data_IF_843626512318
#
_entry.id   IF_843626512318
#
_cell.length_a   1.000
_cell.length_b   1.000
_cell.length_c   1.000
_cell.angle_alpha   90.00
_cell.angle_beta   90.00
_cell.angle_gamma   90.00
#
_symmetry.space_group_name_H-M   'P 1'
#
loop_
_entity.id
_entity.type
_entity.pdbx_description
1 polymer ?
#
# COMPACT_ATOMS: atom_id res chain seq x y z
N UNK A 1 -8.16 -14.32 -12.14
CA UNK A 1 -7.79 -15.66 -12.12
C UNK A 1 -6.71 -15.79 -10.37
N UNK A 2 -6.80 -16.11 -9.39
CA UNK A 2 -6.21 -16.66 -8.29
C UNK A 2 -4.55 -16.15 -8.36
N UNK A 3 -4.34 -15.22 -7.26
CA UNK A 3 -3.01 -14.90 -6.94
C UNK A 3 -2.73 -16.26 -5.82
N UNK A 4 -3.06 -16.79 -5.36
CA UNK A 4 -3.28 -17.93 -4.14
C UNK A 4 -1.99 -18.92 -4.77
N UNK A 5 -1.22 -19.14 -5.16
CA UNK A 5 -0.26 -20.08 -5.58
C UNK A 5 1.15 -19.41 -5.05
N UNK A 6 1.66 -18.30 -4.69
CA UNK A 6 2.97 -17.76 -4.62
C UNK A 6 3.20 -16.85 -3.61
N UNK A 7 2.08 -16.71 -2.57
CA UNK A 7 2.45 -16.21 -1.47
C UNK A 7 3.37 -17.28 -0.71
N UNK A 8 3.37 -18.83 -0.35
CA UNK A 8 4.01 -19.62 0.04
C UNK A 8 5.26 -19.02 -0.72
N UNK A 9 5.94 -19.66 -1.67
CA UNK A 9 7.26 -19.75 -2.08
C UNK A 9 8.00 -18.37 -1.57
N UNK A 10 7.25 -17.13 -1.21
CA UNK A 10 8.49 -16.08 -0.99
C UNK A 10 8.67 -15.63 0.22
N UNK A 11 7.66 -16.45 1.09
CA UNK A 11 7.71 -16.41 2.72
C UNK A 11 8.98 -17.77 2.90
N UNK A 12 9.26 -18.67 2.16
CA UNK A 12 10.15 -19.86 2.22
C UNK A 12 11.82 -19.30 1.69
N UNK A 13 11.92 -18.26 1.21
CA UNK A 13 13.27 -17.88 0.95
C UNK A 13 13.56 -16.69 1.53
N UNK A 14 12.62 -15.94 2.07
CA UNK A 14 13.61 -14.76 2.99
C UNK A 14 12.65 -14.73 4.56
N UNK A 15 13.09 -14.61 5.57
CA UNK A 15 12.36 -14.59 6.53
C UNK A 15 11.70 -13.74 6.72
N UNK A 16 10.59 -14.12 7.30
CA UNK A 16 9.20 -13.35 7.51
C UNK A 16 9.45 -11.89 8.00
N UNK A 17 10.36 -12.05 9.56
CA UNK A 17 10.90 -10.60 10.45
C UNK A 17 11.95 -9.98 9.40
N UNK A 18 12.07 -10.23 8.07
CA UNK A 18 12.57 -9.34 7.35
C UNK A 18 11.54 -8.03 6.47
N UNK A 19 10.42 -9.13 5.83
CA UNK A 19 9.63 -8.30 5.00
C UNK A 19 8.32 -7.94 5.89
N UNK A 20 8.46 -6.33 4.92
CA UNK A 20 7.02 -5.95 5.44
C UNK A 20 6.02 -6.04 4.03
N UNK A 21 4.85 -5.66 4.46
CA UNK A 21 3.46 -6.32 3.41
C UNK A 21 2.92 -5.37 3.61
N UNK A 22 2.30 -5.34 2.55
CA UNK A 22 0.63 -4.55 2.53
C UNK A 22 0.00 -5.68 1.83
N UNK A 23 -1.38 -5.88 2.36
CA UNK A 23 -2.27 -7.13 2.30
C UNK A 23 -4.03 -6.06 2.34
N UNK A 24 -4.39 -6.53 0.89
CA UNK A 24 -5.68 -5.70 0.61
C UNK A 24 -6.99 -6.65 1.61
N UNK A 25 -7.77 -6.75 2.06
CA UNK A 25 -8.92 -7.48 2.63
C UNK A 25 -9.63 -8.54 1.45
N UNK A 26 -9.53 -7.43 -0.12
CA UNK A 26 -10.54 -8.73 -0.84
C UNK A 26 -9.30 -9.88 -1.17
N UNK A 27 -8.38 -9.56 -0.73
CA UNK A 27 -7.04 -10.91 -0.76
C UNK A 27 -6.66 -11.38 0.58
N UNK A 28 -7.74 -11.43 1.70
CA UNK A 28 -7.04 -11.80 2.96
C UNK A 28 -6.80 -13.58 2.88
N UNK A 29 -7.78 -14.57 2.17
CA UNK A 29 -7.31 -15.75 1.76
C UNK A 29 -6.09 -15.94 1.49
N UNK A 30 -5.08 -14.85 0.93
CA UNK A 30 -3.94 -15.56 0.68
C UNK A 30 -2.68 -15.28 1.59
N UNK A 31 -3.23 -15.17 3.06
CA UNK A 31 -2.66 -14.91 4.36
C UNK A 31 -2.82 -16.57 4.80
N UNK A 32 -3.85 -17.58 4.76
CA UNK A 32 -3.85 -18.59 5.21
C UNK A 32 -2.90 -19.30 5.64
N UNK A 33 -3.23 -19.53 6.68
CA UNK A 33 -1.79 -19.99 7.64
C UNK A 33 -0.33 -19.57 8.02
N UNK A 34 -0.67 -18.26 7.53
CA UNK A 34 0.52 -16.85 8.25
C UNK A 34 -0.14 -16.11 9.76
N UNK A 35 0.91 -16.16 10.71
CA UNK A 35 0.26 -15.13 11.52
C UNK A 35 0.95 -13.68 11.10
N UNK A 36 0.33 -12.62 10.83
CA UNK A 36 0.95 -11.43 10.39
C UNK A 36 1.68 -10.73 11.06
N UNK A 37 1.60 -11.45 12.49
CA UNK A 37 2.51 -10.78 13.64
C UNK A 37 4.34 -11.95 13.54
N UNK A 38 4.48 -12.57 12.52
CA UNK A 38 5.33 -12.95 12.19
C UNK A 38 6.49 -11.98 10.85
N UNK A 39 5.67 -10.92 10.10
CA UNK A 39 6.31 -10.08 9.47
C UNK A 39 6.78 -9.30 10.31
N UNK A 40 7.90 -8.52 9.45
CA UNK A 40 8.26 -6.72 10.43
C UNK A 40 7.74 -6.21 10.49
N UNK A 41 6.97 -6.17 9.00
CA UNK A 41 6.02 -4.60 9.64
C UNK A 41 4.53 -4.90 8.84
N UNK A 42 3.44 -4.92 8.88
CA UNK A 42 2.24 -5.65 8.11
C UNK A 42 0.91 -4.68 8.42
N UNK A 43 0.83 -3.92 6.87
CA UNK A 43 -0.42 -3.11 6.78
C UNK A 43 -1.56 -4.07 6.21
N UNK A 44 -2.68 -4.13 7.01
CA UNK A 44 -3.99 -4.02 6.02
C UNK A 44 -4.98 -2.99 4.89
N UNK A 45 -4.73 -3.29 3.84
CA UNK A 45 -5.59 -2.22 2.85
C UNK A 45 -7.15 -3.13 3.32
N UNK A 46 -7.91 -1.60 3.15
CA UNK A 46 -9.76 -2.05 3.46
C UNK A 46 -10.22 -2.55 2.14
N UNK A 47 -9.61 -2.42 1.13
CA UNK A 47 -9.74 -3.41 -0.32
C UNK A 47 -10.82 -2.75 -1.08
N UNK A 48 -11.61 -1.37 -0.89
CA UNK A 48 -12.45 -0.81 -1.36
C UNK A 48 -12.39 -0.93 -2.64
N UNK A 49 -11.34 -0.27 -3.55
CA UNK A 49 -11.13 -0.08 -4.60
C UNK A 49 -11.52 -0.88 -5.23
N UNK A 50 -11.15 -2.50 -4.82
CA UNK A 50 -10.85 -4.00 -5.19
C UNK A 50 -12.18 -4.17 -5.31
N UNK A 51 -12.99 -3.84 -4.45
CA UNK A 51 -13.99 -4.67 -3.83
C UNK A 51 -15.03 -3.79 -4.88
N UNK A 52 -15.04 -2.35 -5.21
CA UNK A 52 -15.75 -1.63 -5.77
C UNK A 52 -15.47 -1.77 -7.73
N UNK A 53 -14.32 -1.84 -7.97
CA UNK A 53 -14.09 -2.56 -9.74
C UNK A 53 -14.19 -3.97 -9.88
N UNK A 54 -14.95 -4.73 -8.77
CA UNK A 54 -15.73 -5.75 -9.03
C UNK A 54 -16.99 -6.25 -8.50
N UNK A 55 -17.86 -5.22 -8.43
CA UNK A 55 -19.27 -4.36 -8.38
C UNK A 55 -20.08 -5.00 -6.82
N UNK A 56 -18.95 -5.28 -6.06
CA UNK A 56 -19.51 -5.13 -4.66
C UNK A 56 -19.64 -3.70 -4.00
N UNK A 57 -20.18 -3.88 -3.21
CA UNK A 57 -20.98 -2.78 -2.45
C UNK A 57 -20.00 -2.76 -1.32
N UNK A 58 -19.56 -1.50 -0.78
CA UNK A 58 -19.15 -1.45 0.64
C UNK A 58 -20.53 -0.73 1.36
N UNK A 59 -21.29 -1.82 1.95
CA UNK A 59 -22.25 -1.93 3.12
C UNK A 59 -21.36 -1.93 4.56
N UNK A 60 -22.22 -1.50 5.53
CA UNK A 60 -22.46 -2.06 6.97
C UNK A 60 -21.53 -3.42 7.23
N UNK A 61 -22.09 -4.52 6.30
CA UNK A 61 -21.55 -5.84 6.50
C UNK A 61 -20.23 -6.18 5.96
N UNK A 62 -19.87 -5.60 5.06
CA UNK A 62 -18.50 -4.84 4.57
C UNK A 62 -17.74 -4.89 5.11
N UNK A 63 -17.91 -3.75 5.82
CA UNK A 63 -17.24 -3.18 7.00
C UNK A 63 -17.15 -3.59 8.80
N UNK A 64 -18.37 -4.18 8.64
CA UNK A 64 -17.97 -5.84 9.93
C UNK A 64 -17.29 -6.48 9.40
N UNK A 65 -16.92 -7.19 8.59
CA UNK A 65 -16.27 -8.08 8.01
C UNK A 65 -14.70 -7.63 7.84
N UNK A 66 -14.23 -6.16 7.77
CA UNK A 66 -13.34 -5.71 7.83
C UNK A 66 -12.72 -5.69 9.03
N UNK A 67 -13.70 -4.83 10.15
CA UNK A 67 -13.70 -5.17 11.78
C UNK A 67 -12.76 -6.51 11.98
N UNK A 68 -13.46 -7.63 12.10
CA UNK A 68 -13.44 -8.69 12.38
C UNK A 68 -12.30 -9.29 11.93
N UNK A 69 -11.95 -8.56 10.65
CA UNK A 69 -10.35 -9.42 9.88
C UNK A 69 -9.38 -8.96 10.69
N UNK A 70 -9.44 -7.40 11.30
CA UNK A 70 -8.08 -6.44 12.05
C UNK A 70 -8.21 -6.97 12.97
N UNK A 71 -9.43 -7.51 14.14
CA UNK A 71 -9.20 -8.05 15.19
C UNK A 71 -8.90 -9.60 15.68
N UNK A 72 -9.52 -10.20 14.71
CA UNK A 72 -9.14 -11.75 14.55
C UNK A 72 -7.59 -12.07 14.54
N UNK A 73 -7.23 -11.15 13.03
CA UNK A 73 -6.20 -11.53 12.52
C UNK A 73 -4.76 -10.71 13.46
N UNK A 74 -5.34 -9.85 14.66
CA UNK A 74 -4.15 -8.85 15.84
C UNK A 74 -3.41 -7.67 14.78
N UNK A 75 -4.05 -7.22 13.74
CA UNK A 75 -3.70 -6.72 12.73
C UNK A 75 -3.11 -5.18 13.44
N UNK A 76 -1.83 -4.06 13.61
CA UNK A 76 -1.92 -3.05 14.08
C UNK A 76 -2.20 -1.71 13.28
N UNK A 77 -1.59 -2.18 11.70
CA UNK A 77 -1.72 -1.02 11.09
C UNK A 77 -2.97 -1.51 9.71
N UNK A 78 -3.73 -0.50 9.54
CA UNK A 78 -4.26 -0.73 8.65
C UNK A 78 -5.09 0.49 8.03
N UNK A 79 -5.17 0.87 6.67
CA UNK A 79 -5.89 1.77 6.49
C UNK A 79 -6.87 2.28 6.39
N UNK A 80 -7.66 3.20 6.16
CA UNK A 80 -9.04 3.62 6.26
C UNK A 80 -9.80 2.89 5.47
N UNK A 81 -11.46 3.13 5.43
CA UNK A 81 -12.32 2.97 4.16
C UNK A 81 -12.70 3.81 3.07
N UNK A 82 -11.24 3.98 2.25
CA UNK A 82 -11.03 4.50 1.40
C UNK A 82 -11.67 5.29 -0.01
N UNK A 83 -12.56 5.62 0.17
CA UNK A 83 -14.23 5.76 -0.41
C UNK A 83 -14.57 7.22 -0.38
N UNK A 84 -13.59 7.92 -0.10
CA UNK A 84 -13.99 9.32 -0.10
C UNK A 84 -15.03 9.74 -1.51
N UNK A 85 -13.99 9.91 -2.66
CA UNK A 85 -14.54 10.19 -3.89
C UNK A 85 -15.82 9.42 -4.18
N UNK A 86 -16.12 8.47 -3.32
CA UNK A 86 -18.21 8.40 -3.36
C UNK A 86 -19.38 8.61 -2.82
N UNK A 87 -18.31 8.47 -1.10
CA UNK A 87 -19.66 9.20 0.04
C UNK A 87 -18.99 10.11 0.62
N UNK A 88 -18.24 11.14 0.39
CA UNK A 88 -18.04 11.95 0.65
C UNK A 88 -16.76 12.06 2.25
N UNK A 89 -16.23 12.81 2.26
CA UNK A 89 -15.05 12.89 3.90
C UNK A 89 -15.65 12.56 4.75
N UNK A 90 -17.08 13.38 4.86
CA UNK A 90 -17.70 13.00 6.74
C UNK A 90 -18.24 11.92 6.30
N UNK A 91 -18.57 10.80 5.71
CA UNK A 91 -19.08 9.55 5.79
C UNK A 91 -17.67 8.56 5.70
N UNK A 92 -16.68 8.99 5.33
CA UNK A 92 -15.54 8.36 6.00
C UNK A 92 -14.64 8.22 7.35
N UNK A 93 -14.95 9.53 7.42
CA UNK A 93 -14.87 9.94 8.68
C UNK A 93 -15.23 9.40 10.01
N UNK A 94 -16.81 9.49 9.94
CA UNK A 94 -17.99 8.22 10.14
C UNK A 94 -17.43 6.74 10.62
N UNK A 95 -17.32 6.11 9.50
CA UNK A 95 -16.92 5.11 9.30
C UNK A 95 -15.63 4.20 9.55
N UNK A 96 -14.65 5.64 9.60
CA UNK A 96 -13.14 5.86 10.18
C UNK A 96 -13.30 5.65 12.15
N UNK A 97 -14.50 6.44 12.67
CA UNK A 97 -14.46 6.55 13.86
C UNK A 97 -15.17 4.75 14.28
N UNK A 98 -16.21 4.60 13.75
CA UNK A 98 -16.80 2.86 13.85
C UNK A 98 -15.58 2.31 13.86
N UNK A 99 -14.77 2.04 12.95
CA UNK A 99 -13.73 1.25 13.14
C UNK A 99 -12.64 1.31 13.84
N UNK A 100 -12.23 2.18 14.28
CA UNK A 100 -11.45 2.29 15.35
C UNK A 100 -11.53 2.16 17.02
N UNK A 101 -13.28 2.73 16.80
CA UNK A 101 -13.82 2.29 18.12
C UNK A 101 -14.02 0.93 18.28
N UNK A 102 -14.51 0.20 17.63
CA UNK A 102 -14.73 -1.31 17.26
C UNK A 102 -13.33 -2.02 17.78
N UNK A 103 -12.03 -1.78 16.72
CA UNK A 103 -10.54 -2.46 16.91
C UNK A 103 -10.16 -1.91 18.03
N UNK A 104 -10.29 -0.84 18.88
CA UNK A 104 -9.18 0.02 20.16
C UNK A 104 -8.07 0.61 19.06
N UNK A 105 -7.86 0.35 17.31
CA UNK A 105 -6.53 1.09 17.27
C UNK A 105 -7.05 2.11 16.54
N UNK A 106 -5.95 2.76 16.26
CA UNK A 106 -6.01 3.95 14.99
C UNK A 106 -6.14 3.44 13.76
N UNK A 107 -6.42 4.07 12.53
CA UNK A 107 -6.48 3.43 10.94
C UNK A 107 -5.15 4.70 10.58
N UNK A 108 -5.03 4.17 9.62
CA UNK A 108 -3.59 5.60 8.54
C UNK A 108 -4.98 5.63 7.76
N UNK A 109 -5.55 7.44 7.60
CA UNK A 109 -6.02 7.88 6.92
C UNK A 109 -5.08 8.45 5.51
N UNK A 110 -5.74 7.97 4.49
CA UNK A 110 -5.53 8.59 3.11
C UNK A 110 -5.57 9.52 2.78
N UNK A 111 -4.64 10.48 1.94
CA UNK A 111 -4.98 11.76 1.90
C UNK A 111 -4.91 11.64 0.42
N UNK A 112 -6.15 12.55 -0.45
CA UNK A 112 -6.76 12.38 -1.68
C UNK A 112 -6.40 14.06 -1.50
N UNK A 113 -6.79 14.32 -3.50
CA UNK A 113 -6.57 15.85 -3.74
C UNK A 113 -7.77 16.51 -3.40
N UNK A 114 -9.14 16.10 -3.01
CA UNK A 114 -10.41 16.94 -2.51
C UNK A 114 -10.51 17.04 -1.09
N UNK A 115 -9.26 16.70 0.04
CA UNK A 115 -9.24 16.77 0.86
C UNK A 115 -8.62 17.94 1.57
N UNK A 116 -7.65 18.82 0.27
CA UNK A 116 -6.71 19.82 0.72
C UNK A 116 -6.49 19.83 1.65
N UNK A 117 -4.99 21.46 1.71
CA UNK A 117 -4.03 20.76 2.67
C UNK A 117 -4.74 21.21 4.13
N UNK A 118 -5.67 21.72 4.45
CA UNK A 118 -6.85 21.66 5.83
C UNK A 118 -6.65 20.25 6.42
N UNK A 119 -7.42 19.34 5.75
CA UNK A 119 -7.29 17.79 5.94
C UNK A 119 -5.98 17.03 5.81
N UNK A 120 -5.09 17.55 5.45
CA UNK A 120 -4.13 17.35 5.70
C UNK A 120 -3.01 17.34 6.86
N UNK A 121 -3.22 18.66 6.72
CA UNK A 121 -3.03 19.44 8.55
C UNK A 121 -3.82 18.66 9.80
N UNK A 122 -5.18 18.34 9.41
CA UNK A 122 -6.39 17.77 10.40
C UNK A 122 -5.40 15.95 10.45
N UNK A 123 -5.43 15.73 9.62
CA UNK A 123 -4.47 13.73 9.54
C UNK A 123 -3.51 13.96 10.44
N UNK A 124 -2.52 14.87 10.06
CA UNK A 124 -1.19 15.05 10.58
C UNK A 124 -0.92 15.37 11.84
N UNK A 125 -1.96 15.85 12.54
CA UNK A 125 -2.19 16.55 14.06
C UNK A 125 -2.56 15.20 15.04
N UNK A 126 -3.66 14.92 14.11
CA UNK A 126 -4.25 13.27 14.92
C UNK A 126 -3.66 12.25 15.03
N UNK A 127 -3.07 11.78 14.15
CA UNK A 127 -2.40 10.65 13.47
C UNK A 127 -1.08 10.08 13.56
N UNK A 128 -0.77 9.58 14.06
CA UNK A 128 0.93 9.06 13.85
C UNK A 128 1.51 8.53 12.87
N UNK A 129 0.27 7.84 11.67
CA UNK A 129 0.83 7.28 11.08
C UNK A 129 -0.51 7.55 9.80
N UNK A 130 -0.14 7.95 8.77
CA UNK A 130 -0.64 8.86 7.23
C UNK A 130 -0.44 8.09 6.39
N UNK A 131 -1.40 8.07 4.92
CA UNK A 131 -0.94 7.88 4.69
C UNK A 131 -1.00 9.28 2.56
N UNK A 132 -0.27 9.12 1.87
CA UNK A 132 -0.53 9.92 0.77
C UNK A 132 -0.94 9.18 -0.37
N UNK A 133 -2.05 9.43 -0.86
CA UNK A 133 -2.40 8.62 -2.27
C UNK A 133 -1.31 9.20 -3.38
N UNK A 134 -0.20 8.40 -3.98
CA UNK A 134 0.44 8.62 -5.02
C UNK A 134 0.49 7.47 -5.91
N UNK A 135 -0.23 6.64 -6.35
CA UNK A 135 -0.62 5.73 -7.59
C UNK A 135 -0.66 6.86 -8.83
N UNK A 136 -1.08 7.93 -9.23
CA UNK A 136 -1.29 8.45 -10.15
C UNK A 136 -2.40 8.44 -10.89
N UNK A 137 -3.33 7.15 -10.94
CA UNK A 137 -3.96 6.54 -11.42
C UNK A 137 -5.71 6.94 -11.71
N UNK A 138 -5.90 7.34 -11.00
CA UNK A 138 -7.37 8.03 -9.92
C UNK A 138 -6.95 9.74 -10.39
N UNK A 139 -7.97 10.25 -10.17
CA UNK A 139 -8.06 12.14 -10.27
C UNK A 139 -7.93 12.57 -9.25
N UNK A 140 -8.42 11.95 -7.97
CA UNK A 140 -7.81 11.87 -6.14
C UNK A 140 -6.08 11.79 -6.46
N UNK A 141 -5.79 11.05 -6.77
CA UNK A 141 -3.84 10.72 -6.93
C UNK A 141 -3.28 11.58 -7.81
N UNK A 142 -3.79 12.40 -8.87
CA UNK A 142 -3.48 13.38 -10.12
C UNK A 142 -3.08 14.22 -9.10
N UNK A 143 -2.47 14.80 -8.05
CA UNK A 143 -2.00 15.77 -7.56
C UNK A 143 -0.57 16.60 -7.44
N UNK A 144 0.57 15.32 -7.79
CA UNK A 144 1.75 15.46 -7.96
C UNK A 144 2.15 15.94 -9.75
N UNK A 145 2.88 16.74 -9.85
CA UNK A 145 3.36 16.94 -11.18
C UNK A 145 4.51 16.48 -11.52
N UNK A 146 5.07 15.96 -12.84
CA UNK A 146 6.32 16.22 -12.95
C UNK A 146 7.10 16.93 -12.78
N UNK A 147 8.33 16.65 -12.32
CA UNK A 147 9.41 18.18 -11.48
C UNK A 147 8.79 19.16 -11.31
N UNK A 148 7.66 18.97 -10.48
CA UNK A 148 7.28 20.09 -9.59
C UNK A 148 7.13 19.25 -7.93
N UNK A 149 7.83 19.38 -7.45
CA UNK A 149 8.02 18.50 -5.86
C UNK A 149 7.70 19.43 -4.66
N UNK A 150 7.77 20.58 -4.98
CA UNK A 150 6.85 21.87 -3.76
C UNK A 150 5.81 21.00 -2.62
N UNK A 151 4.31 20.39 -3.65
CA UNK A 151 3.53 19.88 -2.82
C UNK A 151 4.23 18.94 -1.92
N UNK A 152 5.05 18.17 -2.58
CA UNK A 152 5.42 17.00 -1.63
C UNK A 152 6.11 16.61 -0.68
N UNK A 153 7.69 18.17 -1.01
CA UNK A 153 8.26 18.65 0.54
C UNK A 153 7.05 19.37 1.43
N UNK A 154 6.00 20.08 0.97
CA UNK A 154 5.07 20.38 2.42
C UNK A 154 4.61 19.43 2.99
N UNK A 155 3.90 18.36 1.79
CA UNK A 155 2.89 16.94 2.94
C UNK A 155 3.99 16.33 3.77
N UNK A 156 5.21 15.88 3.38
CA UNK A 156 6.31 15.53 4.36
C UNK A 156 6.76 16.16 5.37
N UNK A 157 7.03 17.32 5.19
CA UNK A 157 7.61 18.66 6.10
C UNK A 157 6.77 18.59 7.76
N UNK A 158 5.89 18.95 6.81
CA UNK A 158 4.52 18.85 7.85
C UNK A 158 4.36 17.67 8.49
N UNK A 159 4.33 16.79 7.96
CA UNK A 159 4.33 15.38 8.88
C UNK A 159 4.86 15.02 9.54
N UNK A 160 6.45 14.93 9.62
CA UNK A 160 7.70 15.36 10.15
C UNK A 160 7.72 16.43 10.95
N UNK A 161 7.44 17.83 11.03
CA UNK A 161 6.75 18.94 12.00
C UNK A 161 5.93 18.39 13.37
N UNK A 162 4.97 17.32 13.07
CA UNK A 162 4.05 16.75 13.42
C UNK A 162 4.17 14.96 14.16
N UNK A 163 5.39 14.70 13.73
CA UNK A 163 5.78 13.48 14.12
C UNK A 163 4.82 12.54 13.33
N UNK A 164 4.29 12.31 12.38
CA UNK A 164 3.41 11.60 11.66
C UNK A 164 4.53 10.69 10.65
N UNK A 165 4.79 9.26 10.58
CA UNK A 165 4.53 8.46 9.70
C UNK A 165 4.01 8.55 8.39
N UNK A 166 4.60 8.75 7.12
CA UNK A 166 3.91 8.90 6.31
C UNK A 166 4.34 7.61 4.98
N UNK A 167 3.39 6.90 4.37
CA UNK A 167 3.01 5.81 3.66
C UNK A 167 2.62 6.40 2.32
N UNK A 168 3.62 5.86 1.33
CA UNK A 168 3.68 6.41 0.06
C UNK A 168 2.56 5.31 -0.61
N UNK A 169 1.10 5.42 -0.84
CA UNK A 169 0.09 4.41 -0.80
C UNK A 169 -0.04 4.45 -2.48
N UNK A 170 0.54 3.07 -3.17
CA UNK A 170 0.31 3.51 -4.48
C UNK A 170 1.77 3.81 -5.17
N UNK A 171 2.64 3.96 -4.85
CA UNK A 171 3.77 4.82 -5.43
C UNK A 171 4.67 3.53 -5.78
N UNK A 172 4.74 3.65 -7.40
CA UNK A 172 5.38 2.82 -8.72
C UNK A 172 6.79 3.47 -9.05
N UNK A 173 6.46 5.30 -8.36
CA UNK A 173 7.76 6.22 -9.40
C UNK A 173 9.22 5.84 -8.47
N UNK A 174 9.64 4.50 -8.70
CA UNK A 174 11.25 4.75 -7.87
C UNK A 174 12.36 5.81 -7.82
N UNK A 175 12.14 7.18 -8.52
CA UNK A 175 12.78 8.15 -8.67
C UNK A 175 12.72 9.13 -7.21
N UNK A 176 11.08 9.16 -7.33
CA UNK A 176 10.13 9.61 -6.07
C UNK A 176 10.80 8.39 -4.59
N UNK A 177 10.90 7.35 -4.89
CA UNK A 177 10.86 6.71 -3.21
C UNK A 177 11.96 6.74 -3.05
N UNK A 178 13.26 7.13 -4.45
CA UNK A 178 14.37 7.38 -3.87
C UNK A 178 14.47 8.78 -3.16
N UNK A 179 14.42 9.68 -3.80
CA UNK A 179 14.50 10.95 -3.31
C UNK A 179 14.04 11.61 -2.20
N UNK A 180 13.20 11.09 -1.72
CA UNK A 180 12.14 11.08 -0.50
C UNK A 180 12.20 10.52 0.35
N UNK A 181 12.32 10.81 1.35
CA UNK A 181 11.92 10.02 2.67
C UNK A 181 10.39 9.22 3.78
N UNK A 182 10.03 8.56 2.39
CA UNK A 182 8.98 8.08 3.32
C UNK A 182 9.17 6.80 4.18
N UNK A 183 8.38 6.46 5.36
CA UNK A 183 8.34 5.85 6.16
C UNK A 183 8.23 4.32 5.45
N UNK A 184 7.12 4.20 4.16
CA UNK A 184 6.94 2.75 4.28
C UNK A 184 6.48 3.19 2.55
N UNK A 185 6.23 2.16 1.78
CA UNK A 185 5.70 2.54 0.12
C UNK A 185 5.07 1.18 0.02
N UNK A 186 3.60 1.28 -0.67
CA UNK A 186 3.47 -0.19 -1.36
C UNK A 186 3.43 -0.39 -2.88
N UNK A 187 3.33 -1.32 -3.46
CA UNK A 187 3.58 -1.58 -4.67
C UNK A 187 3.02 -2.29 -5.53
N UNK A 188 1.75 -2.68 -6.46
CA UNK A 188 0.88 -3.81 -6.91
C UNK A 188 2.64 -3.64 -8.21
N UNK A 189 3.26 -3.39 -8.60
CA UNK A 189 4.00 -3.65 -10.00
C UNK A 189 4.55 -4.19 -10.11
N UNK A 190 5.46 -5.38 -9.48
CA UNK A 190 5.78 -6.64 -9.23
C UNK A 190 5.08 -7.36 -9.80
N UNK A 191 3.65 -7.19 -9.93
CA UNK A 191 2.84 -7.95 -10.36
C UNK A 191 2.43 -8.10 -12.07
N UNK A 192 3.14 -7.08 -12.62
CA UNK A 192 3.40 -6.90 -13.88
C UNK A 192 4.11 -8.10 -15.03
N UNK A 193 5.13 -8.62 -14.07
CA UNK A 193 5.71 -9.50 -14.29
C UNK A 193 4.95 -11.02 -14.97
N UNK A 194 4.29 -11.26 -13.68
CA UNK A 194 2.68 -12.51 -14.20
C UNK A 194 1.79 -11.61 -14.84
N UNK A 195 1.42 -10.45 -15.30
CA UNK A 195 0.39 -9.93 -15.92
C UNK A 195 0.90 -9.96 -17.42
N UNK A 196 1.92 -9.42 -17.86
CA UNK A 196 2.58 -8.70 -18.85
C UNK A 196 3.81 -9.10 -19.43
N UNK A 197 4.51 -10.06 -18.71
CA UNK A 197 5.88 -10.24 -18.80
C UNK A 197 6.37 -9.75 -18.98
N UNK A 198 6.38 -7.79 -17.80
CA UNK A 198 7.30 -7.26 -17.70
C UNK A 198 8.45 -8.07 -16.54
N UNK A 199 10.32 -7.96 -17.18
CA UNK A 199 11.12 -7.81 -16.22
C UNK A 199 11.49 -6.88 -15.50
N UNK A 200 11.77 -6.52 -13.97
CA UNK A 200 12.52 -5.64 -13.67
C UNK A 200 13.88 -6.06 -12.84
N UNK A 201 14.53 -5.10 -13.05
CA UNK A 201 16.25 -5.62 -12.18
C UNK A 201 16.32 -4.33 -11.37
N UNK A 202 16.56 -4.81 -10.26
CA UNK A 202 17.71 -3.38 -9.16
C UNK A 202 18.92 -3.79 -9.35
N UNK A 203 19.65 -2.83 -9.36
CA UNK A 203 21.30 -2.74 -9.82
C UNK A 203 21.54 -1.37 -9.66
N UNK A 204 22.98 -1.04 -8.71
CA UNK A 204 23.14 -0.21 -8.38
C UNK A 204 22.64 1.35 -8.30
N UNK A 205 21.69 0.93 -7.27
CA UNK A 205 20.69 1.90 -6.81
C UNK A 205 19.66 2.59 -7.91
N UNK A 206 19.05 1.93 -8.80
CA UNK A 206 18.40 1.84 -9.66
C UNK A 206 17.47 0.87 -10.36
N UNK A 207 15.84 1.32 -10.49
CA UNK A 207 15.16 0.16 -11.01
C UNK A 207 15.05 0.33 -12.30
N UNK A 208 15.48 -0.58 -13.43
CA UNK A 208 15.14 -1.09 -14.43
C UNK A 208 14.11 -1.85 -14.99
N UNK A 209 13.36 -1.68 -15.90
CA UNK A 209 12.97 -2.45 -17.11
C UNK A 209 13.48 -3.12 -17.63
N UNK A 210 13.86 -4.12 -17.97
CA UNK A 210 14.08 -5.51 -19.34
C UNK A 210 13.34 -5.91 -19.81
N UNK A 211 13.75 -5.81 -21.14
CA UNK A 211 13.28 -6.97 -22.19
C UNK A 211 13.65 -8.30 -22.47
N UNK A 212 12.63 -9.14 -21.77
CA UNK A 212 13.61 -10.18 -22.10
C UNK A 212 12.48 -10.83 -23.28
N UNK A 213 13.75 -12.14 -24.13
CA UNK A 213 13.16 -12.92 -25.09
C UNK A 213 11.57 -13.75 -24.61
N UNK A 214 10.64 -13.89 -25.78
CA UNK A 214 9.41 -14.07 -25.64
C UNK A 214 9.65 -15.41 -25.07
N UNK A 215 10.68 -16.62 -25.06
CA UNK A 215 10.51 -17.85 -24.09
C UNK A 215 10.15 -17.54 -22.68
N UNK A 216 11.06 -16.65 -22.24
CA UNK A 216 11.38 -16.44 -20.72
C UNK A 216 10.14 -15.96 -20.44
N UNK A 217 9.29 -15.09 -21.28
CA UNK A 217 8.09 -14.27 -20.44
C UNK A 217 6.62 -15.43 -20.54
N UNK A 218 7.11 -16.76 -20.95
CA UNK A 218 6.10 -17.50 -20.61
C UNK A 218 5.87 -18.32 -19.08
N UNK A 219 7.06 -18.27 -18.52
CA UNK A 219 6.76 -18.30 -17.33
C UNK A 219 6.83 -17.05 -15.99
N UNK A 220 5.29 -16.83 -16.61
CA UNK A 220 5.27 -15.67 -15.75
C UNK A 220 4.86 -15.82 -14.51
N UNK A 221 4.49 -16.99 -13.71
CA UNK A 221 5.12 -16.97 -11.99
C UNK A 221 6.21 -17.02 -11.54
N UNK A 222 7.26 -17.54 -12.28
CA UNK A 222 8.61 -17.27 -11.85
C UNK A 222 9.45 -15.69 -11.78
N UNK A 223 8.43 -14.90 -13.35
CA UNK A 223 8.61 -13.46 -13.67
C UNK A 223 8.07 -12.84 -12.40
N UNK A 224 6.85 -13.00 -11.81
CA UNK A 224 6.69 -12.51 -10.64
C UNK A 224 7.08 -12.40 -9.46
N UNK A 225 7.76 -13.38 -9.29
CA UNK A 225 8.78 -13.72 -7.90
C UNK A 225 9.83 -13.29 -8.18
N UNK A 226 10.27 -12.88 -9.45
CA UNK A 226 12.08 -12.06 -9.37
C UNK A 226 11.37 -10.68 -9.15
N UNK A 227 10.36 -10.42 -9.69
CA UNK A 227 9.93 -9.29 -9.84
C UNK A 227 9.84 -8.28 -8.43
N UNK A 228 9.45 -9.23 -7.31
CA UNK A 228 9.24 -8.97 -5.80
C UNK A 228 10.45 -8.78 -5.30
N UNK A 229 11.30 -9.85 -5.11
CA UNK A 229 12.81 -10.28 -4.95
C UNK A 229 13.44 -8.52 -5.36
N UNK A 230 13.46 -8.38 -6.67
CA UNK A 230 13.68 -6.58 -6.93
C UNK A 230 13.37 -5.17 -6.52
N UNK A 231 12.19 -5.73 -6.20
CA UNK A 231 11.60 -4.38 -5.07
C UNK A 231 11.90 -4.77 -3.74
N UNK A 232 11.84 -5.72 -2.79
CA UNK A 232 12.74 -6.03 -2.03
C UNK A 232 14.07 -5.27 -2.10
N UNK A 233 14.73 -6.13 -2.26
CA UNK A 233 16.40 -5.14 -2.78
C UNK A 233 16.59 -3.93 -2.90
N UNK A 234 15.03 -2.97 -3.52
CA UNK A 234 15.28 -1.78 -3.94
C UNK A 234 15.11 -0.77 -2.40
N UNK A 235 13.95 -1.38 -2.23
CA UNK A 235 13.36 -1.00 -0.75
C UNK A 235 14.21 -1.06 0.43
N UNK A 236 15.23 -2.31 0.68
CA UNK A 236 16.52 -2.44 1.76
C UNK A 236 17.37 -1.04 1.13
N UNK A 237 17.50 -1.18 0.19
CA UNK A 237 18.42 0.22 -0.29
C UNK A 237 18.14 1.41 0.04
N UNK A 238 16.62 1.81 -0.18
CA UNK A 238 16.18 2.79 0.15
C UNK A 238 15.39 3.12 1.78
N UNK A 239 15.56 1.91 2.38
CA UNK A 239 15.64 2.07 3.53
C UNK A 239 14.31 2.59 4.23
N UNK A 240 13.17 2.08 3.10
CA UNK A 240 11.83 1.93 3.16
C UNK A 240 10.90 0.78 3.89
N UNK A 241 10.27 0.97 4.01
CA UNK A 241 9.14 -0.14 4.71
C UNK A 241 8.48 -0.57 3.47
N UNK A 242 8.14 -2.05 2.91
CA UNK A 242 7.22 -2.01 1.88
C UNK A 242 6.08 -2.97 1.99
#
# INVERSE_FOLDING_TARGET
MATDGLVGDFYTKFPKKELNILTSFEYKSSLMGNDVREFNHFIADSGAFTAMASGKKIDDSYIDSYIEWIKGAHIDHFIEMDIDEIVGIDKVKQIRNRIERATGKQSIPVWHLGRKKEGWLDMVKNYPYVALSLSGFTASSKWLKANDWKPLHYFLDTAAENGSKVHALGCTNWGLLRKFHFYSSDSSTWSLGERYGTCFVFQDGVMKVVSLPKKFKKNKKTLGFHNKQQWFKAMQYAKIKM
#
